data_IF_806219471371
#
_entry.id   IF_806219471371
#
_cell.length_a   1.000
_cell.length_b   1.000
_cell.length_c   1.000
_cell.angle_alpha   90.00
_cell.angle_beta   90.00
_cell.angle_gamma   90.00
#
_symmetry.space_group_name_H-M   'P 1'
#
loop_
_entity.id
_entity.type
_entity.pdbx_description
1 polymer ?
#
# COMPACT_ATOMS: atom_id res chain seq x y z
N UNK A 1 -35.85 -3.92 15.25
CA UNK A 1 -34.96 -4.13 14.93
C UNK A 1 -34.06 -3.07 14.21
N UNK A 2 -33.36 -2.70 15.32
CA UNK A 2 -32.50 -1.45 14.75
C UNK A 2 -30.88 -2.05 14.07
N UNK A 3 -31.00 -2.08 13.26
CA UNK A 3 -29.47 -2.35 12.33
C UNK A 3 -28.89 -0.81 12.29
N UNK A 4 -28.12 -0.31 13.30
CA UNK A 4 -27.52 0.71 13.13
C UNK A 4 -26.77 0.59 11.93
N UNK A 5 -26.18 1.77 11.15
CA UNK A 5 -26.16 1.71 9.37
C UNK A 5 -24.24 1.53 9.52
N UNK A 6 -24.04 0.67 9.89
CA UNK A 6 -22.65 0.27 9.57
C UNK A 6 -22.82 -0.51 7.86
N UNK A 7 -21.61 0.00 7.02
CA UNK A 7 -21.73 -0.31 5.84
C UNK A 7 -21.64 -1.61 5.44
N UNK A 8 -22.39 -1.79 4.92
CA UNK A 8 -22.06 -3.91 4.47
C UNK A 8 -20.88 -4.43 4.43
N UNK A 9 -20.76 -4.49 5.08
CA UNK A 9 -19.32 -5.26 5.57
C UNK A 9 -19.03 -6.36 3.98
N UNK A 10 -19.71 -7.00 3.87
CA UNK A 10 -19.33 -7.64 2.39
C UNK A 10 -18.93 -6.28 1.09
N UNK A 11 -19.88 -5.96 1.25
CA UNK A 11 -18.88 -4.61 -0.18
C UNK A 11 -17.72 -4.45 0.14
N UNK A 12 -16.58 -4.44 1.60
CA UNK A 12 -15.50 -3.68 1.85
C UNK A 12 -14.67 -5.22 1.10
N UNK A 13 -15.45 -6.46 1.31
CA UNK A 13 -14.16 -7.25 0.88
C UNK A 13 -14.36 -8.05 -0.79
N UNK A 14 -15.22 -6.79 -1.80
CA UNK A 14 -15.18 -6.61 -3.06
C UNK A 14 -14.47 -5.17 -3.57
N UNK A 15 -14.85 -4.28 -3.07
CA UNK A 15 -14.11 -2.99 -2.87
C UNK A 15 -13.09 -2.91 -3.72
N UNK A 16 -12.35 -2.09 -4.93
CA UNK A 16 -10.93 -2.17 -5.35
C UNK A 16 -9.73 -1.26 -3.94
N UNK A 17 -8.67 -1.82 -4.03
CA UNK A 17 -7.99 -1.51 -2.79
C UNK A 17 -7.23 -0.23 -3.69
N UNK A 18 -7.60 0.82 -2.23
CA UNK A 18 -7.35 1.62 -2.62
C UNK A 18 -7.71 2.78 -1.68
N UNK A 19 -7.27 4.22 -1.57
CA UNK A 19 -7.41 5.16 -0.51
C UNK A 19 -8.50 5.33 0.12
N UNK A 20 -10.16 4.97 -0.71
CA UNK A 20 -11.46 4.65 -0.12
C UNK A 20 -11.18 3.62 0.54
N UNK A 21 -11.15 2.36 0.35
CA UNK A 21 -11.10 1.45 1.14
C UNK A 21 -10.56 1.37 2.18
N UNK A 22 -9.74 2.32 2.53
CA UNK A 22 -8.40 2.47 3.53
C UNK A 22 -9.17 3.64 4.71
N UNK A 23 -9.91 4.26 3.89
CA UNK A 23 -10.91 5.04 4.76
C UNK A 23 -11.78 4.78 5.33
N UNK A 24 -12.45 3.64 4.82
CA UNK A 24 -13.76 3.36 5.35
C UNK A 24 -12.96 1.48 6.34
N UNK A 25 -12.20 1.21 6.32
CA UNK A 25 -11.13 0.32 7.20
C UNK A 25 -10.81 0.78 8.25
N UNK A 26 -10.41 1.94 8.32
CA UNK A 26 -10.09 2.86 9.69
C UNK A 26 -11.40 3.27 10.19
N UNK A 27 -12.24 3.60 10.03
CA UNK A 27 -13.56 4.25 10.70
C UNK A 27 -14.22 3.35 11.18
N UNK A 28 -13.93 1.97 10.78
CA UNK A 28 -14.72 0.82 11.11
C UNK A 28 -14.81 0.51 12.55
N UNK A 29 -15.94 0.04 13.22
CA UNK A 29 -16.14 -0.48 14.77
C UNK A 29 -16.24 -2.18 14.64
N UNK A 30 -14.90 -3.00 15.07
CA UNK A 30 -14.67 -4.06 15.00
C UNK A 30 -15.23 -4.55 15.74
N UNK A 31 -15.84 -3.95 17.39
CA UNK A 31 -16.55 -4.52 18.39
C UNK A 31 -17.81 -4.82 18.36
N UNK A 32 -18.36 -4.40 17.25
CA UNK A 32 -19.89 -4.22 17.19
C UNK A 32 -20.07 -5.53 16.04
N UNK A 33 -19.28 -6.09 15.30
CA UNK A 33 -19.28 -7.17 14.19
C UNK A 33 -19.60 -8.41 14.42
N UNK A 34 -19.86 -9.25 13.91
CA UNK A 34 -19.90 -10.55 14.11
C UNK A 34 -18.98 -11.00 13.26
N UNK A 35 -18.50 -12.75 13.61
CA UNK A 35 -17.88 -13.36 13.12
C UNK A 35 -17.26 -13.48 11.60
N UNK A 36 -18.48 -13.46 11.02
CA UNK A 36 -18.22 -13.56 9.70
C UNK A 36 -17.75 -12.14 8.76
N UNK A 37 -18.37 -11.35 9.78
CA UNK A 37 -17.90 -9.77 8.55
C UNK A 37 -16.68 -9.11 9.22
N UNK A 38 -16.20 -10.09 9.93
CA UNK A 38 -14.92 -10.17 10.51
C UNK A 38 -13.88 -10.28 9.48
N UNK A 39 -14.05 -12.03 9.10
CA UNK A 39 -13.74 -12.25 7.83
C UNK A 39 -13.50 -11.73 6.78
N UNK A 40 -14.27 -11.26 6.31
CA UNK A 40 -14.71 -9.81 4.94
C UNK A 40 -13.69 -8.65 5.37
N UNK A 41 -14.03 -7.91 6.75
CA UNK A 41 -12.75 -7.55 6.93
C UNK A 41 -11.29 -7.52 6.78
N UNK A 42 -11.34 -8.76 7.03
CA UNK A 42 -9.51 -9.17 7.35
C UNK A 42 -9.48 -9.75 5.96
N UNK A 43 -9.89 -10.05 4.66
CA UNK A 43 -10.06 -10.12 3.35
C UNK A 43 -9.30 -8.85 2.70
N UNK A 44 -10.27 -7.67 3.00
CA UNK A 44 -10.49 -6.38 2.52
C UNK A 44 -9.06 -5.82 2.66
N UNK A 45 -8.78 -5.86 4.47
CA UNK A 45 -7.41 -5.34 4.71
C UNK A 45 -5.77 -6.31 3.84
N UNK A 46 -6.40 -7.37 3.72
CA UNK A 46 -5.24 -7.98 3.21
C UNK A 46 -4.83 -7.80 1.57
N UNK A 47 -5.90 -7.22 1.09
CA UNK A 47 -5.96 -7.05 -0.58
C UNK A 47 -5.42 -5.18 -0.65
N UNK A 48 -5.77 -4.81 0.32
CA UNK A 48 -5.20 -3.24 0.33
C UNK A 48 -3.75 -3.52 1.12
N UNK A 49 -3.37 -4.04 1.81
CA UNK A 49 -1.41 -4.43 2.26
C UNK A 49 -0.93 -4.86 1.25
N UNK A 50 -1.48 -5.77 0.02
CA UNK A 50 -0.73 -6.15 -1.00
C UNK A 50 -0.58 -5.24 -1.51
N UNK A 51 -1.84 -3.82 -2.24
CA UNK A 51 -1.77 -2.80 -2.90
C UNK A 51 -0.94 -2.34 -2.67
N UNK A 52 -0.46 -1.65 -0.95
CA UNK A 52 0.41 -0.90 -0.43
C UNK A 52 1.98 -1.54 -0.67
N UNK A 53 2.25 -3.05 -0.94
CA UNK A 53 3.33 -2.99 -1.05
C UNK A 53 3.39 -3.56 -2.54
N UNK A 54 2.46 -3.63 -3.15
CA UNK A 54 2.94 -3.54 -4.23
C UNK A 54 3.41 -2.42 -5.48
N UNK A 55 2.56 -0.85 -4.87
CA UNK A 55 3.44 0.40 -5.26
C UNK A 55 4.64 0.73 -4.54
N UNK A 56 5.15 -0.21 -3.21
CA UNK A 56 6.33 0.26 -2.49
C UNK A 56 7.44 -0.32 -3.32
N UNK A 57 6.76 -1.91 -3.65
CA UNK A 57 8.11 -2.77 -4.55
C UNK A 57 8.61 -1.87 -5.71
N UNK A 58 7.06 -1.19 -6.41
CA UNK A 58 7.14 -0.75 -8.04
C UNK A 58 8.56 0.72 -7.57
N UNK A 59 8.36 1.38 -6.85
CA UNK A 59 9.40 2.47 -6.19
C UNK A 59 10.63 1.97 -5.86
N UNK A 60 10.96 0.66 -5.14
CA UNK A 60 12.17 0.60 -5.07
C UNK A 60 13.10 0.08 -6.51
N UNK A 61 11.83 -0.50 -6.84
CA UNK A 61 12.60 -1.13 -8.40
C UNK A 61 12.62 0.26 -9.44
N UNK A 62 11.97 1.43 -9.49
CA UNK A 62 12.73 1.87 -9.51
C UNK A 62 13.88 3.08 -9.24
N UNK A 63 13.77 3.47 -7.86
CA UNK A 63 15.01 3.66 -6.99
C UNK A 63 16.32 2.92 -7.97
N UNK A 64 16.47 1.57 -7.44
CA UNK A 64 17.46 0.56 -8.73
C UNK A 64 18.05 1.21 -9.21
N UNK A 65 17.00 1.83 -10.64
CA UNK A 65 17.04 1.54 -11.88
C UNK A 65 17.41 3.32 -12.42
N UNK A 66 17.69 4.03 -11.44
CA UNK A 66 17.87 5.22 -11.91
C UNK A 66 19.64 5.89 -11.41
N UNK A 67 20.13 6.23 -12.49
CA UNK A 67 21.20 6.84 -12.60
C UNK A 67 21.52 8.48 -12.02
N UNK A 68 22.00 8.10 -11.16
CA UNK A 68 22.40 9.98 -10.80
C UNK A 68 21.16 9.84 -9.61
N UNK A 69 22.52 10.17 -8.06
CA UNK A 69 20.86 10.17 -6.65
C UNK A 69 21.44 12.20 -6.80
N UNK A 70 22.15 12.82 -7.71
CA UNK A 70 22.57 14.02 -7.49
C UNK A 70 21.24 15.24 -7.48
N UNK A 71 20.35 15.75 -6.52
CA UNK A 71 18.92 15.95 -6.56
C UNK A 71 19.24 17.36 -7.04
N UNK A 72 20.36 18.21 -7.02
CA UNK A 72 20.81 19.52 -7.77
C UNK A 72 20.51 19.75 -9.52
N UNK A 73 20.30 18.56 -10.02
CA UNK A 73 20.55 18.69 -11.93
C UNK A 73 19.84 17.79 -12.21
N UNK A 74 18.34 18.09 -12.41
CA UNK A 74 17.32 17.45 -13.18
C UNK A 74 17.69 16.57 -14.18
N UNK A 75 18.86 17.45 -15.06
CA UNK A 75 19.03 16.72 -16.82
C UNK A 75 20.04 15.50 -16.46
N UNK A 76 20.15 15.22 -14.97
CA UNK A 76 20.85 13.94 -15.00
C UNK A 76 20.51 13.04 -14.46
N UNK A 77 18.97 13.11 -13.99
CA UNK A 77 18.12 11.75 -13.69
C UNK A 77 18.14 10.96 -15.09
N UNK A 78 18.78 10.07 -15.02
CA UNK A 78 18.35 8.67 -16.13
C UNK A 78 18.16 7.30 -15.62
N UNK A 79 16.99 6.87 -16.33
CA UNK A 79 16.50 5.35 -16.02
C UNK A 79 17.36 4.58 -16.91
N UNK A 80 18.30 3.91 -16.05
CA UNK A 80 19.30 2.45 -16.25
C UNK A 80 18.73 0.99 -17.05
N UNK A 81 19.19 0.25 -17.68
CA UNK A 81 18.50 -0.66 -17.75
C UNK A 81 18.66 -2.18 -17.24
N UNK A 82 19.90 -1.74 -16.17
CA UNK A 82 20.01 -2.32 -15.22
C UNK A 82 20.71 -2.20 -13.88
N UNK A 83 19.99 -2.54 -12.80
CA UNK A 83 20.90 -1.94 -11.90
C UNK A 83 21.88 -1.20 -11.79
N UNK A 84 22.75 -0.61 -11.09
CA UNK A 84 24.30 -0.42 -10.82
C UNK A 84 24.60 -1.26 -9.66
N UNK A 85 25.99 -1.20 -9.57
CA UNK A 85 26.72 -2.50 -8.85
C UNK A 85 26.18 -2.27 -6.91
N UNK A 86 26.09 -1.12 -6.73
CA UNK A 86 25.50 -0.45 -5.17
C UNK A 86 23.95 0.05 -5.08
N UNK A 87 23.21 -0.62 -6.21
CA UNK A 87 21.61 -0.14 -6.41
C UNK A 87 21.34 -0.84 -5.10
N UNK A 88 21.37 -1.57 -4.54
CA UNK A 88 21.23 -2.56 -3.33
C UNK A 88 21.02 -1.51 -1.80
N UNK A 89 22.42 -0.55 -2.09
CA UNK A 89 22.78 -0.01 -0.44
C UNK A 89 22.08 1.32 -0.54
N UNK A 90 21.27 1.77 -1.66
CA UNK A 90 20.17 2.91 -1.22
C UNK A 90 19.02 2.89 -0.94
N UNK A 91 18.58 1.11 -0.57
CA UNK A 91 17.12 0.86 -0.20
C UNK A 91 17.58 0.83 1.04
N UNK A 92 18.47 1.25 1.89
CA UNK A 92 18.50 1.27 3.46
C UNK A 92 17.32 2.25 4.25
N UNK A 93 16.76 1.98 4.78
CA UNK A 93 15.54 3.33 5.32
C UNK A 93 16.56 3.17 6.64
N UNK A 94 16.59 4.42 7.05
CA UNK A 94 17.10 4.56 8.28
C UNK A 94 16.82 4.59 9.40
N UNK A 95 17.29 3.08 10.16
CA UNK A 95 16.88 2.86 11.91
C UNK A 95 16.41 4.02 12.40
N UNK A 96 15.05 4.30 13.05
CA UNK A 96 14.60 4.98 13.90
C UNK A 96 15.55 5.33 15.25
#
# INVERSE_FOLDING_TARGET
MDVRGAPDVAVLAEMPPGPELAALLAGLDRRGLCGDALVDVARAEHRLIAHIQAGQLATLVEIGLRDGLDAGDPSRIRRVTHPGEFAGDEIRFPSP
#
